data_IF_484476963823
#
_entry.id   IF_484476963823
#
_cell.length_a   1.000
_cell.length_b   1.000
_cell.length_c   1.000
_cell.angle_alpha   90.00
_cell.angle_beta   90.00
_cell.angle_gamma   90.00
#
_symmetry.space_group_name_H-M   'P 1'
#
loop_
_entity.id
_entity.type
_entity.pdbx_description
1 polymer ?
#
# COMPACT_ATOMS: atom_id res chain seq x y z
N UNK A 1 -8.49 6.28 -11.73
CA UNK A 1 -7.31 6.58 -12.15
C UNK A 1 -6.03 5.20 -12.26
N UNK A 2 -5.32 5.40 -13.22
CA UNK A 2 -4.17 4.37 -13.61
C UNK A 2 -2.74 4.62 -13.77
N UNK A 3 -1.54 4.02 -13.30
CA UNK A 3 -0.86 4.49 -12.88
C UNK A 3 0.15 3.41 -12.88
N UNK A 4 1.27 3.56 -13.61
CA UNK A 4 2.40 2.94 -14.04
C UNK A 4 3.78 2.56 -13.18
N UNK A 5 3.33 1.83 -11.74
CA UNK A 5 4.46 1.86 -10.44
C UNK A 5 5.59 0.86 -10.82
N UNK A 6 6.85 1.20 -10.74
CA UNK A 6 7.96 0.24 -10.51
C UNK A 6 8.45 -0.42 -9.24
N UNK A 7 8.26 -1.65 -9.14
CA UNK A 7 8.54 -2.32 -8.25
C UNK A 7 9.50 -3.13 -8.03
N UNK A 8 10.84 -3.08 -7.47
CA UNK A 8 12.34 -4.45 -7.80
C UNK A 8 12.26 -4.57 -9.36
N UNK A 9 12.63 -2.67 -10.15
CA UNK A 9 12.67 -2.45 -11.51
C UNK A 9 12.12 -3.26 -12.48
N UNK A 10 10.89 -3.64 -11.98
CA UNK A 10 9.23 -4.62 -12.77
C UNK A 10 8.32 -3.31 -12.72
N UNK A 11 7.93 -2.80 -13.92
CA UNK A 11 6.39 -2.55 -14.08
C UNK A 11 5.03 -2.77 -13.96
N UNK A 12 4.65 -2.21 -13.04
CA UNK A 12 3.47 -2.87 -12.61
C UNK A 12 1.83 -1.80 -13.10
N UNK A 13 1.14 -2.16 -14.33
CA UNK A 13 0.21 -1.19 -13.78
C UNK A 13 -0.93 -1.11 -13.51
N UNK A 14 -1.30 -0.28 -12.14
CA UNK A 14 -2.21 -0.37 -11.24
C UNK A 14 -3.44 0.69 -11.46
N UNK A 15 -4.44 0.40 -11.07
CA UNK A 15 -5.69 0.65 -11.19
C UNK A 15 -5.98 1.24 -10.14
N UNK A 16 -7.08 2.14 -10.17
CA UNK A 16 -8.55 2.43 -9.17
C UNK A 16 -9.45 2.86 -9.61
N UNK A 17 -10.45 2.33 -9.13
CA UNK A 17 -12.00 2.63 -9.86
C UNK A 17 -12.59 2.82 -8.74
N UNK A 18 -14.26 3.16 -9.09
CA UNK A 18 -15.57 3.26 -7.86
C UNK A 18 -15.48 1.36 -7.90
N UNK A 19 -14.88 0.20 -8.69
CA UNK A 19 -15.05 -0.81 -8.22
C UNK A 19 -13.84 -1.51 -7.06
N UNK A 20 -13.21 -0.95 -6.96
CA UNK A 20 -11.61 -1.42 -6.02
C UNK A 20 -12.62 -1.27 -4.34
N UNK A 21 -13.51 -0.21 -3.69
CA UNK A 21 -13.33 -1.30 -2.52
C UNK A 21 -14.00 -2.71 -2.71
N UNK A 22 -14.92 -2.69 -3.87
CA UNK A 22 -15.94 -3.93 -3.79
C UNK A 22 -14.75 -4.71 -3.50
N UNK A 23 -14.00 -5.14 -4.52
CA UNK A 23 -13.09 -5.95 -4.82
C UNK A 23 -12.02 -6.74 -3.44
N UNK A 24 -11.53 -5.11 -2.92
CA UNK A 24 -10.60 -5.49 -1.71
C UNK A 24 -11.81 -6.13 -0.50
N UNK A 25 -13.18 -5.53 -0.51
CA UNK A 25 -13.58 -6.27 0.45
C UNK A 25 -14.16 -7.82 0.16
N UNK A 26 -14.35 -7.85 -1.15
CA UNK A 26 -14.58 -9.63 -1.87
C UNK A 26 -12.94 -9.99 -1.15
N UNK A 27 -12.17 -10.12 -1.69
CA UNK A 27 -10.82 -10.98 -1.45
C UNK A 27 -10.16 -10.55 0.32
N UNK A 28 -10.70 -9.80 0.95
CA UNK A 28 -10.05 -9.98 2.23
C UNK A 28 -10.98 -9.82 3.29
N UNK A 29 -12.21 -9.54 3.09
CA UNK A 29 -13.57 -9.04 3.76
C UNK A 29 -13.67 -8.21 4.88
N UNK A 30 -12.74 -7.42 4.31
CA UNK A 30 -12.19 -5.96 5.10
C UNK A 30 -13.18 -4.42 4.54
N UNK A 31 -13.26 -3.83 5.01
CA UNK A 31 -13.89 -2.27 4.64
C UNK A 31 -12.24 -1.68 3.91
N UNK A 32 -12.14 -1.01 2.57
CA UNK A 32 -10.92 -0.34 2.43
C UNK A 32 -11.00 1.12 2.23
N UNK A 33 -11.97 1.47 2.49
CA UNK A 33 -12.14 2.76 3.17
C UNK A 33 -11.44 3.22 4.76
N UNK A 34 -12.23 2.11 5.85
CA UNK A 34 -11.57 2.31 6.74
C UNK A 34 -10.20 2.05 6.78
N UNK A 35 -9.19 0.49 6.04
CA UNK A 35 -8.29 0.41 6.13
C UNK A 35 -7.54 1.55 5.98
N UNK A 36 -7.25 2.15 4.22
CA UNK A 36 -6.91 2.87 4.11
C UNK A 36 -7.04 4.58 5.03
N UNK A 37 -7.39 4.56 5.70
CA UNK A 37 -8.21 5.75 6.10
C UNK A 37 -6.80 5.85 7.44
N UNK A 38 -7.06 4.72 8.36
CA UNK A 38 -6.14 4.26 9.15
C UNK A 38 -4.68 4.08 8.42
N UNK A 39 -4.27 3.54 7.43
CA UNK A 39 -3.03 3.38 6.75
C UNK A 39 -2.70 5.07 6.57
N UNK A 40 -3.76 5.75 6.56
CA UNK A 40 -2.65 7.09 5.33
C UNK A 40 -2.47 8.07 6.96
N UNK A 41 -3.43 7.75 8.31
CA UNK A 41 -3.57 8.79 9.11
C UNK A 41 -1.97 8.23 9.79
N UNK A 42 -1.47 6.84 9.55
CA UNK A 42 -0.30 6.41 10.31
C UNK A 42 1.04 7.49 9.42
N UNK A 43 0.38 6.89 8.07
CA UNK A 43 1.63 7.28 7.03
C UNK A 43 1.91 9.32 6.90
N UNK A 44 1.00 9.79 7.81
CA UNK A 44 0.55 11.02 7.84
C UNK A 44 1.47 11.53 8.90
N UNK A 45 1.07 10.93 10.11
CA UNK A 45 2.01 11.45 11.33
C UNK A 45 3.63 11.06 11.21
N UNK A 46 3.82 10.06 10.27
CA UNK A 46 5.45 10.14 10.08
C UNK A 46 5.98 11.05 9.28
N UNK A 47 5.58 11.65 8.00
CA UNK A 47 5.67 12.45 7.30
C UNK A 47 5.80 13.69 8.11
N UNK A 48 4.89 14.33 9.43
CA UNK A 48 4.67 15.29 9.63
C UNK A 48 5.39 15.01 10.76
N UNK A 49 6.25 14.23 10.91
CA UNK A 49 7.03 14.53 12.22
C UNK A 49 7.99 15.77 12.44
N UNK A 50 8.43 16.42 13.39
CA UNK A 50 9.16 17.82 13.27
C UNK A 50 10.23 17.58 13.79
N UNK A 51 11.12 17.64 12.84
CA UNK A 51 12.59 17.62 12.54
C UNK A 51 13.51 17.78 14.22
N UNK A 52 12.79 18.13 15.48
CA UNK A 52 13.12 18.34 16.93
C UNK A 52 12.93 16.67 17.45
N UNK A 53 11.90 16.16 16.90
CA UNK A 53 11.03 14.55 17.41
C UNK A 53 12.04 14.36 18.27
N UNK A 54 11.43 14.01 19.73
CA UNK A 54 12.40 12.89 20.33
C UNK A 54 12.46 11.25 19.57
N UNK A 55 13.61 10.65 19.98
CA UNK A 55 13.50 9.24 19.34
C UNK A 55 12.41 8.40 20.14
N UNK A 56 11.66 8.90 21.01
CA UNK A 56 10.33 7.91 21.66
C UNK A 56 9.45 8.28 20.35
N UNK A 57 9.04 9.70 20.07
CA UNK A 57 8.08 10.22 18.64
C UNK A 57 8.57 9.75 17.83
N UNK A 58 9.54 9.23 17.18
CA UNK A 58 9.86 8.98 16.24
C UNK A 58 9.46 7.54 15.84
N UNK A 59 10.03 6.28 16.99
CA UNK A 59 9.87 5.42 17.20
C UNK A 59 8.22 4.62 17.27
N UNK A 60 7.55 5.81 17.83
CA UNK A 60 6.21 5.44 17.59
C UNK A 60 5.43 5.82 16.42
N UNK A 61 6.26 6.73 16.03
CA UNK A 61 5.80 7.02 14.47
C UNK A 61 5.67 5.56 13.00
N UNK A 62 7.25 5.35 13.63
CA UNK A 62 7.49 4.06 12.47
C UNK A 62 6.94 2.75 13.31
N UNK A 63 6.50 2.67 14.44
CA UNK A 63 5.49 0.87 15.19
C UNK A 63 3.89 1.65 14.33
N UNK A 64 3.64 2.87 14.26
CA UNK A 64 2.30 2.93 13.71
C UNK A 64 2.05 2.46 12.34
N UNK A 65 2.68 3.06 11.73
CA UNK A 65 2.83 2.44 9.88
C UNK A 65 3.22 0.95 10.00
N UNK A 66 3.91 0.19 10.64
CA UNK A 66 4.31 -1.36 10.99
C UNK A 66 3.14 -2.43 10.79
N UNK A 67 1.73 -1.22 11.96
CA UNK A 67 0.26 -2.19 12.11
C UNK A 67 -0.39 -2.04 10.56
N UNK A 68 0.26 -1.26 9.78
CA UNK A 68 -0.76 -1.55 8.41
C UNK A 68 0.05 -1.73 7.23
N UNK A 69 1.48 -2.28 7.42
CA UNK A 69 2.47 -3.02 6.19
C UNK A 69 1.09 -3.91 5.40
N UNK A 70 0.86 -5.02 6.04
CA UNK A 70 -0.17 -5.80 5.73
C UNK A 70 -1.61 -4.64 4.66
N UNK A 71 -1.93 -4.01 5.13
CA UNK A 71 -3.40 -3.17 4.29
C UNK A 71 -2.66 -2.69 3.12
N UNK A 72 -1.34 -2.01 3.29
CA UNK A 72 -0.89 -1.62 2.16
C UNK A 72 -0.36 -2.48 1.28
N UNK A 73 -0.06 -3.73 1.47
CA UNK A 73 0.00 -4.68 0.58
C UNK A 73 -0.88 -5.09 -0.10
N UNK A 74 -1.86 -5.68 0.28
CA UNK A 74 -3.49 -5.65 0.22
C UNK A 74 -3.85 -5.35 -0.86
N UNK A 75 -3.97 -3.63 -0.57
CA UNK A 75 -4.04 -2.25 -1.66
C UNK A 75 -3.59 -2.47 -2.71
N UNK A 76 -2.02 -2.66 -2.49
CA UNK A 76 -1.06 -2.87 -3.89
C UNK A 76 -1.50 -4.05 -4.77
N UNK A 77 -1.94 -4.79 -4.58
CA UNK A 77 -1.85 -6.19 -4.84
C UNK A 77 -3.57 -6.05 -5.44
N UNK A 78 -4.54 -5.68 -5.18
CA UNK A 78 -5.99 -5.44 -6.04
C UNK A 78 -5.62 -4.17 -6.84
N UNK A 79 -4.84 -3.16 -6.39
CA UNK A 79 -4.65 -1.91 -7.76
C UNK A 79 -4.18 -2.66 -9.45
N UNK A 80 -2.95 -4.32 -8.82
CA UNK A 80 -2.53 -4.67 -9.61
C UNK A 80 -3.22 -5.84 -10.24
N UNK A 81 -4.30 -6.37 -9.54
CA UNK A 81 -5.48 -7.04 -10.11
C UNK A 81 -6.24 -6.47 -10.92
N UNK A 82 -6.91 -5.10 -10.47
CA UNK A 82 -7.65 -4.62 -11.56
C UNK A 82 -7.14 -3.27 -12.74
N UNK A 83 -5.53 -3.77 -12.50
CA UNK A 83 -4.60 -3.03 -13.54
C UNK A 83 -4.52 -4.24 -14.87
N UNK A 84 -4.93 -5.28 -14.60
CA UNK A 84 -4.89 -6.57 -15.67
C UNK A 84 -3.48 -7.25 -15.13
N UNK A 85 -2.52 -6.69 -13.90
CA UNK A 85 -1.32 -7.78 -14.04
C UNK A 85 -1.72 -9.02 -13.14
N UNK A 86 -0.61 -9.76 -13.58
CA UNK A 86 -0.77 -11.67 -13.36
C UNK A 86 0.12 -11.16 -12.14
N UNK A 87 -0.49 -10.94 -11.03
CA UNK A 87 0.51 -11.22 -9.62
C UNK A 87 -0.28 -12.44 -8.79
N UNK A 88 -0.68 -13.33 -9.29
CA UNK A 88 -1.13 -14.49 -8.27
C UNK A 88 -2.46 -14.04 -8.10
N UNK A 89 -3.21 -15.37 -7.26
CA UNK A 89 -4.34 -15.85 -6.53
C UNK A 89 -4.13 -15.30 -5.10
N UNK A 90 -2.94 -14.45 -4.68
CA UNK A 90 -3.35 -14.10 -3.63
C UNK A 90 -1.90 -13.27 -3.18
N UNK A 91 -2.15 -11.96 -2.25
CA UNK A 91 -0.76 -11.09 -1.81
C UNK A 91 0.22 -11.84 -1.34
N UNK A 92 -0.04 -13.01 -1.27
CA UNK A 92 1.14 -13.83 -0.42
C UNK A 92 1.93 -14.31 -2.06
N UNK A 93 1.30 -14.65 -2.75
CA UNK A 93 2.35 -14.67 -3.65
C UNK A 93 2.82 -13.92 -4.53
N UNK A 94 2.34 -12.59 -4.72
CA UNK A 94 2.96 -11.69 -5.40
C UNK A 94 4.06 -11.41 -5.10
N UNK A 95 3.72 -10.94 -3.60
CA UNK A 95 5.31 -10.70 -2.64
C UNK A 95 6.23 -11.88 -2.18
N UNK A 96 5.70 -13.24 -2.91
CA UNK A 96 7.02 -14.13 -2.54
C UNK A 96 7.85 -13.92 -4.15
N UNK A 97 7.20 -13.64 -5.43
CA UNK A 97 7.95 -13.14 -6.42
C UNK A 97 8.70 -12.10 -6.53
N UNK A 98 8.94 -11.11 -5.51
CA UNK A 98 9.37 -9.73 -5.21
C UNK A 98 10.62 -10.09 -4.75
N UNK A 99 11.87 -10.07 -5.31
CA UNK A 99 13.23 -10.63 -4.83
C UNK A 99 13.69 -9.44 -3.44
N UNK A 100 13.62 -8.39 -3.76
CA UNK A 100 13.92 -6.95 -2.91
C UNK A 100 12.91 -6.90 -1.61
N UNK A 101 13.04 -7.12 -0.56
CA UNK A 101 12.69 -7.33 0.75
C UNK A 101 11.87 -6.11 0.98
N UNK A 102 12.40 -5.03 0.58
CA UNK A 102 11.51 -3.63 0.74
C UNK A 102 11.18 -3.23 -0.23
N UNK A 103 11.42 -3.55 -1.55
CA UNK A 103 11.16 -2.74 -3.24
C UNK A 103 9.77 -2.13 -2.91
N UNK A 104 8.87 -2.67 -2.77
CA UNK A 104 7.36 -2.78 -2.44
C UNK A 104 7.04 -1.17 -1.37
N UNK A 105 7.76 -1.31 -0.16
CA UNK A 105 7.26 -0.21 0.74
C UNK A 105 8.25 1.15 0.14
N UNK A 106 9.10 0.62 -0.98
CA UNK A 106 9.59 2.36 -1.42
C UNK A 106 8.78 2.53 -2.77
N UNK A 107 7.99 2.13 -3.24
CA UNK A 107 7.06 2.58 -4.09
C UNK A 107 5.64 2.84 -3.53
N UNK A 108 5.58 3.01 -1.82
CA UNK A 108 4.54 3.32 -0.88
C UNK A 108 3.95 4.68 -1.55
N UNK A 109 4.42 5.81 -1.96
CA UNK A 109 4.26 7.01 -1.84
C UNK A 109 3.88 7.24 -3.42
N UNK A 110 4.03 6.21 -4.18
CA UNK A 110 3.14 6.13 -5.78
C UNK A 110 2.48 5.78 -5.29
N UNK A 111 1.93 4.65 -4.81
CA UNK A 111 1.15 3.59 -4.59
C UNK A 111 -0.26 4.26 -3.72
N UNK A 112 0.16 5.28 -3.24
CA UNK A 112 -0.87 6.12 -2.03
C UNK A 112 -1.56 6.95 -2.80
N UNK A 113 -0.65 7.74 -4.02
CA UNK A 113 -1.05 8.87 -4.69
C UNK A 113 -2.46 8.45 -5.93
N UNK A 114 -2.03 6.93 -5.51
CA UNK A 114 -3.54 6.43 -6.68
C UNK A 114 -4.69 6.29 -5.73
N UNK A 115 -4.40 6.13 -4.28
CA UNK A 115 -5.73 6.24 -4.10
C UNK A 115 -6.19 7.94 -3.39
N UNK A 116 -5.51 8.51 -3.39
CA UNK A 116 -5.99 9.98 -3.39
C UNK A 116 -6.43 10.55 -4.64
N UNK A 117 -6.09 10.03 -5.55
CA UNK A 117 -6.68 10.57 -6.91
C UNK A 117 -8.23 9.95 -7.32
#
# INVERSE_FOLDING_TARGET
MTKTVVIDGKEYRMRASALTPRLYRAFFKRDMIRDMQNLLGAYNKLLTLPEDATEEEKNEANLSILDYLEVFENVAWVFCKEGGEQVGNSPEEWLDSIEGMFSIYEAMPTIIDIWLD
#
